data_IF_888940405597
#
_entry.id   IF_888940405597
#
_cell.length_a   1.000
_cell.length_b   1.000
_cell.length_c   1.000
_cell.angle_alpha   90.00
_cell.angle_beta   90.00
_cell.angle_gamma   90.00
#
_symmetry.space_group_name_H-M   'P 1'
#
loop_
_entity.id
_entity.type
_entity.pdbx_description
1 polymer ?
#
# COMPACT_ATOMS: atom_id res chain seq x y z
N UNK A 1 -8.96 39.87 -15.08
CA UNK A 1 -8.47 40.26 -13.62
C UNK A 1 -8.14 38.64 -13.44
N UNK A 2 -7.07 38.06 -13.60
CA UNK A 2 -6.99 36.30 -13.02
C UNK A 2 -6.49 35.73 -11.97
N UNK A 3 -7.22 35.52 -11.20
CA UNK A 3 -6.96 34.57 -10.06
C UNK A 3 -5.80 34.05 -9.89
N UNK A 4 -4.66 33.88 -9.35
CA UNK A 4 -4.05 32.97 -9.58
C UNK A 4 -3.70 32.68 -7.84
N UNK A 5 -4.17 31.26 -8.11
CA UNK A 5 -3.70 30.73 -6.56
C UNK A 5 -2.64 29.92 -6.27
N UNK A 6 -2.04 30.86 -6.26
CA UNK A 6 -0.40 30.35 -5.78
C UNK A 6 -0.45 29.87 -4.27
N UNK A 7 -0.48 28.71 -3.87
CA UNK A 7 -0.33 27.81 -2.33
C UNK A 7 1.26 27.73 -2.40
N UNK A 8 1.76 28.40 -1.80
CA UNK A 8 3.20 28.17 -1.49
C UNK A 8 3.31 26.89 -1.06
N UNK A 9 4.58 25.91 -1.44
CA UNK A 9 4.66 24.71 -0.93
C UNK A 9 5.60 25.09 0.30
N UNK A 10 6.08 26.37 0.83
CA UNK A 10 6.64 26.51 1.64
C UNK A 10 6.18 26.76 3.49
N UNK A 11 4.57 26.93 3.42
CA UNK A 11 3.77 26.89 4.40
C UNK A 11 3.47 25.91 4.72
N UNK A 12 3.80 24.42 4.36
CA UNK A 12 3.27 23.14 4.78
C UNK A 12 4.42 22.40 5.89
N UNK A 13 5.46 23.61 5.63
CA UNK A 13 6.84 23.01 6.44
C UNK A 13 6.68 23.14 8.20
N UNK A 14 5.76 23.85 8.69
CA UNK A 14 5.61 24.45 9.75
C UNK A 14 4.76 23.35 11.31
N UNK A 15 3.70 22.78 10.90
CA UNK A 15 3.42 21.88 11.46
C UNK A 15 3.34 20.30 11.03
N UNK A 16 4.40 19.35 11.62
CA UNK A 16 4.80 17.90 11.49
C UNK A 16 3.98 17.31 11.80
N UNK A 17 2.88 17.23 11.05
CA UNK A 17 1.72 15.74 10.59
C UNK A 17 1.71 16.07 9.05
N UNK A 18 2.62 15.01 8.70
CA UNK A 18 2.23 14.61 7.13
C UNK A 18 0.78 14.02 7.05
N UNK A 19 -0.28 14.03 6.95
CA UNK A 19 -1.35 12.72 6.82
C UNK A 19 -1.11 12.20 5.49
N UNK A 20 -0.21 11.03 5.77
CA UNK A 20 -0.36 9.61 4.52
C UNK A 20 -1.40 9.88 4.14
N UNK A 21 -1.72 10.28 2.64
CA UNK A 21 -2.71 9.97 1.57
C UNK A 21 -2.80 8.46 1.11
N UNK A 22 -3.76 7.88 1.48
CA UNK A 22 -4.33 6.21 0.94
C UNK A 22 -4.50 6.63 -0.45
N UNK A 23 -4.78 6.16 -1.18
CA UNK A 23 -5.18 6.34 -2.66
C UNK A 23 -5.56 4.48 -3.10
N UNK A 24 -6.48 4.41 -3.55
CA UNK A 24 -6.91 2.78 -3.80
C UNK A 24 -6.74 2.43 -5.47
N UNK A 25 -6.23 1.87 -6.44
CA UNK A 25 -6.46 1.57 -7.35
C UNK A 25 -7.26 -0.02 -7.82
N UNK A 26 -8.11 0.69 -8.32
CA UNK A 26 -9.61 -0.20 -8.62
C UNK A 26 -10.07 -0.74 -10.24
N UNK A 27 -10.14 -1.71 -10.78
CA UNK A 27 -11.11 -1.89 -11.76
C UNK A 27 -12.06 -3.01 -11.67
N UNK A 28 -13.24 -2.59 -12.93
CA UNK A 28 -14.36 -3.92 -12.77
C UNK A 28 -14.28 -4.98 -12.87
N UNK A 29 -13.42 -5.30 -13.87
CA UNK A 29 -12.83 -6.60 -14.09
C UNK A 29 -11.54 -6.87 -14.17
N UNK A 30 -10.63 -8.31 -13.81
CA UNK A 30 -9.18 -8.95 -13.59
C UNK A 30 -8.37 -8.04 -14.29
N UNK A 31 -7.14 -7.67 -14.63
CA UNK A 31 -6.47 -7.24 -15.47
C UNK A 31 -6.39 -6.51 -16.07
N UNK A 32 -6.92 -5.46 -15.75
CA UNK A 32 -7.13 -3.60 -16.79
C UNK A 32 -6.38 -3.07 -15.93
N UNK A 33 -4.92 -2.93 -16.39
CA UNK A 33 -3.47 -2.02 -16.39
C UNK A 33 -3.53 -1.59 -14.89
N UNK A 34 -3.85 -1.79 -13.93
CA UNK A 34 -4.39 -1.70 -12.34
C UNK A 34 -2.52 -1.64 -12.07
N UNK A 35 -1.96 -2.72 -12.32
CA UNK A 35 -0.01 -3.16 -11.74
C UNK A 35 0.56 -1.86 -12.85
N UNK A 36 -0.11 -2.12 -14.16
CA UNK A 36 0.96 -0.95 -15.03
C UNK A 36 0.53 0.64 -14.42
N UNK A 37 -0.44 1.05 -14.09
CA UNK A 37 -0.79 1.99 -13.29
C UNK A 37 -0.30 2.64 -12.48
N UNK A 38 -0.01 1.78 -11.63
CA UNK A 38 1.06 1.77 -9.87
C UNK A 38 2.56 1.81 -10.25
N UNK A 39 2.72 1.12 -11.48
CA UNK A 39 4.24 1.08 -11.60
C UNK A 39 4.17 2.74 -12.05
N UNK A 40 3.92 3.02 -12.91
CA UNK A 40 3.82 3.91 -13.72
C UNK A 40 3.96 5.31 -12.66
N UNK A 41 3.08 5.62 -11.64
CA UNK A 41 2.51 6.30 -10.50
C UNK A 41 3.66 6.20 -9.52
N UNK A 42 4.45 5.36 -8.89
CA UNK A 42 5.32 4.95 -8.49
C UNK A 42 6.70 5.22 -9.16
N UNK A 43 7.13 5.32 -10.08
CA UNK A 43 8.23 5.75 -11.05
C UNK A 43 8.05 6.75 -11.06
N UNK A 44 6.78 7.53 -11.54
CA UNK A 44 6.70 9.87 -11.57
C UNK A 44 6.25 10.01 -10.00
N UNK A 45 6.29 9.59 -8.81
CA UNK A 45 6.08 10.21 -7.76
C UNK A 45 7.66 9.92 -7.46
N UNK A 46 8.31 9.09 -7.03
CA UNK A 46 9.55 8.76 -6.86
C UNK A 46 10.49 9.92 -7.22
N UNK A 47 10.42 10.08 -8.76
CA UNK A 47 10.90 10.68 -9.38
C UNK A 47 10.67 12.40 -8.90
N UNK A 48 10.10 12.94 -8.46
CA UNK A 48 9.56 13.72 -7.82
C UNK A 48 10.06 14.19 -6.36
N UNK A 49 10.62 12.99 -5.87
CA UNK A 49 11.03 13.07 -4.35
C UNK A 49 9.86 12.86 -3.47
N UNK A 50 8.81 12.37 -3.81
CA UNK A 50 7.79 11.69 -3.09
C UNK A 50 8.39 10.31 -2.71
N UNK A 51 7.91 10.23 -1.55
CA UNK A 51 8.22 8.54 -0.77
C UNK A 51 6.49 7.71 -0.90
N UNK A 52 6.91 6.83 -1.83
CA UNK A 52 5.76 6.12 -2.20
C UNK A 52 5.75 4.64 -1.70
N UNK A 53 4.70 3.83 -0.87
CA UNK A 53 4.45 2.43 -0.71
C UNK A 53 3.44 1.99 -1.09
N UNK A 54 3.19 0.65 -1.20
CA UNK A 54 2.59 -0.21 -2.54
C UNK A 54 1.24 -0.91 -1.47
N UNK A 55 0.47 -1.17 -1.62
CA UNK A 55 -0.56 -2.41 -0.88
C UNK A 55 -0.91 -2.92 -1.97
N UNK A 56 -1.11 -4.47 -1.88
CA UNK A 56 -1.95 -5.00 -2.68
C UNK A 56 -3.10 -6.08 -2.02
N UNK A 57 -3.89 -5.88 -2.53
CA UNK A 57 -5.02 -7.01 -2.06
C UNK A 57 -5.09 -7.75 -3.23
N UNK A 58 -5.18 -8.94 -2.68
CA UNK A 58 -5.60 -10.13 -3.88
C UNK A 58 -6.31 -11.57 -3.05
N UNK A 59 -6.67 -12.27 -3.97
CA UNK A 59 -7.71 -13.51 -3.57
C UNK A 59 -6.84 -14.77 -3.31
N UNK A 60 -5.55 -14.95 -3.74
CA UNK A 60 -4.86 -16.17 -3.54
C UNK A 60 -3.94 -15.76 -2.16
N UNK A 61 -3.82 -17.09 -1.44
CA UNK A 61 -3.25 -16.77 -0.40
C UNK A 61 -1.64 -16.98 -0.48
N UNK A 62 -0.30 -16.27 0.13
CA UNK A 62 0.82 -15.96 -0.45
C UNK A 62 1.51 -17.28 0.54
N UNK A 63 1.35 -17.63 1.52
CA UNK A 63 1.52 -18.77 2.07
C UNK A 63 1.09 -20.17 1.24
N UNK A 64 2.01 -21.29 1.74
CA UNK A 64 1.11 -22.49 0.63
C UNK A 64 1.19 -23.27 2.11
N UNK A 65 -0.27 -24.36 2.08
CA UNK A 65 0.09 -25.66 2.92
C UNK A 65 1.33 -26.77 3.02
N UNK A 66 2.16 -27.00 4.04
CA UNK A 66 2.46 -27.79 4.52
C UNK A 66 3.87 -27.55 4.20
N UNK A 67 4.68 -26.02 3.64
CA UNK A 67 5.82 -25.46 3.90
C UNK A 67 6.06 -24.92 5.64
N UNK A 68 6.97 -24.73 5.99
CA UNK A 68 7.22 -24.24 7.68
C UNK A 68 6.33 -23.09 8.00
N UNK A 69 6.65 -22.17 7.25
CA UNK A 69 5.73 -20.57 7.52
C UNK A 69 4.96 -21.38 7.78
N UNK A 70 3.49 -22.05 6.73
CA UNK A 70 2.13 -22.62 6.98
C UNK A 70 2.39 -22.86 8.43
N UNK A 71 2.87 -24.57 9.07
CA UNK A 71 3.40 -25.43 9.85
C UNK A 71 3.31 -24.09 11.14
N UNK A 72 4.17 -23.33 11.37
CA UNK A 72 4.33 -21.96 12.38
C UNK A 72 3.06 -21.72 12.72
N UNK A 73 2.44 -21.32 11.74
CA UNK A 73 0.76 -20.51 11.98
C UNK A 73 0.21 -21.53 12.95
N UNK A 74 -0.01 -23.22 11.91
CA UNK A 74 -0.76 -24.06 12.25
C UNK A 74 -0.35 -24.61 13.57
N UNK A 75 0.83 -24.16 14.40
CA UNK A 75 1.32 -24.50 15.67
C UNK A 75 0.65 -23.74 16.79
N UNK A 76 0.27 -22.29 16.12
CA UNK A 76 0.26 -21.30 16.93
C UNK A 76 0.58 -20.17 17.25
N UNK A 77 1.56 -20.21 16.41
CA UNK A 77 2.10 -18.68 16.05
C UNK A 77 1.28 -17.66 15.53
N UNK A 78 0.87 -16.51 16.41
CA UNK A 78 0.65 -15.54 15.83
C UNK A 78 0.54 -14.61 15.17
N UNK A 79 1.84 -14.98 14.36
CA UNK A 79 2.62 -13.96 13.37
C UNK A 79 3.51 -15.01 12.94
N UNK A 80 3.84 -15.24 11.62
CA UNK A 80 5.54 -15.48 11.21
C UNK A 80 6.18 -14.68 10.37
N UNK A 81 7.40 -14.00 10.63
CA UNK A 81 8.36 -13.54 9.95
C UNK A 81 9.67 -14.25 9.58
N UNK A 82 9.32 -13.84 7.99
CA UNK A 82 10.37 -14.44 7.32
C UNK A 82 11.68 -13.29 6.71
N UNK A 83 12.93 -13.84 7.34
CA UNK A 83 13.96 -13.02 6.50
C UNK A 83 15.08 -13.50 5.51
N UNK A 84 15.48 -12.37 4.95
CA UNK A 84 16.21 -13.13 3.90
C UNK A 84 17.48 -11.83 4.08
N UNK A 85 18.84 -11.91 3.77
CA UNK A 85 19.80 -11.13 3.20
C UNK A 85 19.48 -9.76 3.15
N UNK A 86 18.32 -9.74 1.41
CA UNK A 86 17.34 -8.71 1.56
C UNK A 86 15.77 -8.34 1.45
N UNK A 87 14.99 -9.18 2.07
CA UNK A 87 13.55 -8.95 2.47
C UNK A 87 13.46 -9.66 3.95
N UNK A 88 12.18 -8.82 4.47
CA UNK A 88 11.98 -9.46 5.54
C UNK A 88 9.93 -9.49 5.15
N UNK A 89 9.34 -10.50 5.00
CA UNK A 89 8.01 -10.93 4.90
C UNK A 89 7.14 -10.80 6.17
N UNK A 90 6.05 -10.50 6.51
CA UNK A 90 5.28 -11.01 7.71
C UNK A 90 4.22 -11.53 6.98
N UNK A 91 3.95 -12.40 8.01
CA UNK A 91 2.10 -13.33 7.77
C UNK A 91 1.73 -13.48 8.78
N UNK A 92 0.93 -12.81 8.42
CA UNK A 92 -0.37 -12.84 9.79
C UNK A 92 -1.88 -13.33 8.96
N UNK A 93 -2.41 -14.41 9.87
CA UNK A 93 -3.67 -14.75 9.30
C UNK A 93 -4.75 -13.86 10.51
N UNK A 94 -6.08 -14.35 9.33
CA UNK A 94 -7.29 -13.65 9.81
C UNK A 94 -7.86 -12.84 8.92
N UNK A 95 -8.97 -11.69 9.20
CA UNK A 95 -9.61 -10.90 8.75
C UNK A 95 -8.06 -9.69 8.60
N UNK A 96 -7.55 -8.98 7.72
CA UNK A 96 -6.82 -8.09 7.51
C UNK A 96 -7.72 -7.14 6.60
N UNK A 97 -7.18 -6.08 7.27
CA UNK A 97 -8.12 -4.62 6.50
C UNK A 97 -6.80 -3.56 5.71
N UNK A 98 -7.37 -2.41 5.14
CA UNK A 98 -6.06 -2.14 4.66
C UNK A 98 -5.76 -1.11 5.96
N UNK A 99 -6.32 -0.64 6.69
CA UNK A 99 -5.96 0.05 7.89
C UNK A 99 -4.46 -0.78 8.38
N UNK A 100 -4.98 -1.80 8.75
CA UNK A 100 -3.85 -3.08 9.55
C UNK A 100 -2.53 -3.17 8.61
N UNK A 101 -2.78 -3.23 7.28
CA UNK A 101 -1.65 -3.24 6.12
C UNK A 101 -0.99 -2.28 6.58
N UNK A 102 -1.62 -0.65 6.51
CA UNK A 102 -1.10 0.85 6.36
C UNK A 102 -0.07 0.50 7.53
N UNK A 103 -0.71 0.37 8.96
CA UNK A 103 0.08 0.28 10.26
C UNK A 103 1.33 -0.96 10.33
N UNK A 104 1.81 -1.67 9.71
CA UNK A 104 2.34 -2.90 9.22
C UNK A 104 3.42 -2.17 8.17
N UNK A 105 3.57 -1.48 7.91
CA UNK A 105 4.32 -0.63 6.86
C UNK A 105 5.67 -0.51 7.97
N UNK A 106 6.91 -0.91 7.26
CA UNK A 106 8.08 -0.29 8.22
C UNK A 106 8.84 0.94 7.75
N UNK A 107 7.81 1.74 7.22
CA UNK A 107 8.46 3.05 6.58
C UNK A 107 7.53 4.25 6.64
N UNK A 108 7.74 5.54 6.70
CA UNK A 108 7.04 6.55 6.89
C UNK A 108 6.54 7.48 5.21
N UNK A 109 5.59 6.60 4.83
CA UNK A 109 5.22 7.16 3.43
C UNK A 109 4.30 8.41 3.23
N UNK A 110 4.67 9.08 2.54
CA UNK A 110 4.09 10.54 1.80
C UNK A 110 2.55 10.04 1.40
N UNK A 111 2.94 9.04 0.46
CA UNK A 111 1.48 8.62 -0.42
C UNK A 111 1.44 6.79 -0.74
N UNK A 112 0.19 6.06 -0.48
CA UNK A 112 -0.06 4.56 -0.23
C UNK A 112 -0.76 4.74 -1.34
N UNK A 113 -0.47 3.48 -2.59
CA UNK A 113 -1.13 3.13 -3.72
C UNK A 113 -1.42 1.71 -3.18
N UNK A 114 -2.37 1.57 -2.98
CA UNK A 114 -3.57 0.20 -2.84
C UNK A 114 -4.24 -0.03 -4.11
N UNK A 115 -3.48 -1.37 -4.46
CA UNK A 115 -4.18 -2.06 -5.42
C UNK A 115 -4.91 -3.13 -4.96
N UNK A 116 -6.81 -2.61 -5.49
CA UNK A 116 -7.67 -3.53 -5.24
C UNK A 116 -8.70 -2.79 -4.00
N UNK A 117 -9.09 -3.24 -2.87
CA UNK A 117 -9.47 -2.90 -1.88
C UNK A 117 -11.04 -1.68 -2.28
N UNK A 118 -11.42 -2.20 -3.21
CA UNK A 118 -12.56 -2.19 -3.68
C UNK A 118 -13.92 -1.87 -2.28
N UNK A 119 -14.02 -2.28 -1.39
CA UNK A 119 -14.87 -2.13 -0.33
C UNK A 119 -14.93 -0.95 0.74
N UNK A 120 -13.25 -0.29 0.63
CA UNK A 120 -12.44 0.83 1.38
C UNK A 120 -13.38 1.94 1.30
N UNK A 121 -13.39 2.70 2.36
CA UNK A 121 -13.67 4.23 2.51
C UNK A 121 -12.60 5.23 1.91
N UNK A 122 -11.53 4.60 1.44
CA UNK A 122 -10.39 5.51 1.01
C UNK A 122 -10.40 6.29 -1.02
N UNK A 123 -10.27 7.33 -1.30
CA UNK A 123 -10.13 7.53 -2.19
C UNK A 123 -9.95 6.77 -3.40
N UNK A 124 -10.68 6.52 -4.60
CA UNK A 124 -10.55 5.57 -5.83
C UNK A 124 -10.13 6.30 -7.04
N UNK A 125 -9.20 5.85 -7.76
CA UNK A 125 -9.12 5.76 -9.26
C UNK A 125 -9.28 4.28 -9.70
N UNK A 126 -10.33 4.84 -10.95
CA UNK A 126 -10.90 3.16 -11.41
C UNK A 126 -9.91 3.06 -12.56
N UNK A 127 -9.63 2.39 -13.14
CA UNK A 127 -8.81 1.71 -14.18
C UNK A 127 -10.22 1.18 -15.20
N UNK A 128 -10.40 1.58 -16.31
CA UNK A 128 -11.67 0.97 -17.61
C UNK A 128 -11.05 0.14 -18.19
#
# INVERSE_FOLDING_TARGET
MGVSIGISLSLMKTHSIWMTVAICIVSLSRSRGKTSLIEYLVKELRRRGVKVATIKHTSEPFDVQGKDTWRHIEAGSLEVACVTPMELVTIKRGEVTLEDAISFLHVKPDVILAEGFKRSNKPKILCA
#
